data_IF_273866713836
#
_entry.id   IF_273866713836
#
_cell.length_a   1.000
_cell.length_b   1.000
_cell.length_c   1.000
_cell.angle_alpha   90.00
_cell.angle_beta   90.00
_cell.angle_gamma   90.00
#
_symmetry.space_group_name_H-M   'P 1'
#
loop_
_entity.id
_entity.type
_entity.pdbx_description
1 polymer ?
#
# COMPACT_ATOMS: atom_id res chain seq x y z
N UNK A 1 19.02 24.12 -6.70
CA UNK A 1 18.60 23.58 -5.76
C UNK A 1 16.75 23.35 -5.63
N UNK A 2 16.17 24.42 -6.19
CA UNK A 2 14.44 25.00 -5.84
C UNK A 2 14.01 24.55 -7.21
N UNK A 3 14.68 24.23 -8.07
CA UNK A 3 13.55 23.81 -9.58
C UNK A 3 14.12 22.06 -9.58
N UNK A 4 15.11 21.71 -9.38
CA UNK A 4 14.43 19.90 -8.85
C UNK A 4 13.81 19.42 -7.70
N UNK A 5 13.63 20.28 -6.87
CA UNK A 5 12.57 20.25 -5.73
C UNK A 5 10.74 20.42 -6.33
N UNK A 6 11.17 21.68 -7.10
CA UNK A 6 9.25 21.99 -8.11
C UNK A 6 9.03 20.77 -8.95
N UNK A 7 10.34 20.52 -9.39
CA UNK A 7 9.89 19.33 -10.65
C UNK A 7 9.60 18.06 -10.22
N UNK A 8 10.19 17.22 -8.72
CA UNK A 8 9.70 16.40 -8.13
C UNK A 8 8.25 16.48 -7.09
N UNK A 9 7.72 17.58 -6.30
CA UNK A 9 6.95 17.88 -6.51
C UNK A 9 5.49 18.01 -7.21
N UNK A 10 6.04 18.99 -8.54
CA UNK A 10 4.66 18.47 -9.52
C UNK A 10 4.92 17.36 -10.10
N UNK A 11 5.57 15.97 -9.95
CA UNK A 11 5.87 15.11 -10.91
C UNK A 11 4.66 13.83 -9.37
N UNK A 12 5.25 14.41 -8.29
CA UNK A 12 4.76 13.15 -7.17
C UNK A 12 3.16 14.12 -6.83
N UNK A 13 2.47 15.19 -7.26
CA UNK A 13 1.76 15.61 -7.36
C UNK A 13 0.76 15.16 -8.56
N UNK A 14 0.87 15.44 -9.50
CA UNK A 14 0.50 15.09 -10.60
C UNK A 14 0.49 13.05 -10.89
N UNK A 15 1.16 12.71 -10.51
CA UNK A 15 1.34 11.05 -10.31
C UNK A 15 0.13 10.87 -9.04
N UNK A 16 0.47 11.61 -8.28
CA UNK A 16 -0.75 11.37 -7.00
C UNK A 16 -2.52 11.26 -8.02
N UNK A 17 -2.42 12.74 -8.34
CA UNK A 17 -4.18 12.70 -9.17
C UNK A 17 -4.54 11.77 -10.54
N UNK A 18 -3.19 11.41 -10.68
CA UNK A 18 -3.58 10.41 -12.12
C UNK A 18 -3.60 8.68 -11.48
N UNK A 19 -3.09 8.29 -10.59
CA UNK A 19 -3.28 7.10 -9.76
C UNK A 19 -4.61 7.01 -8.92
N UNK A 20 -4.88 8.26 -8.20
CA UNK A 20 -6.46 8.59 -7.87
C UNK A 20 -7.35 8.46 -9.01
N UNK A 21 -7.51 8.71 -10.03
CA UNK A 21 -8.57 9.17 -11.38
C UNK A 21 -8.22 7.24 -11.86
N UNK A 22 -7.16 7.08 -11.79
CA UNK A 22 -7.50 5.63 -12.34
C UNK A 22 -8.15 4.40 -11.23
N UNK A 23 -8.20 4.65 -9.85
CA UNK A 23 -8.13 3.83 -8.85
C UNK A 23 -10.24 4.38 -8.96
N UNK A 24 -10.88 5.75 -8.87
CA UNK A 24 -12.24 6.06 -9.25
C UNK A 24 -12.58 5.13 -10.02
N UNK A 25 -11.68 5.08 -11.31
CA UNK A 25 -12.48 4.92 -12.72
C UNK A 25 -12.77 3.65 -12.86
N UNK A 26 -11.97 2.63 -11.89
CA UNK A 26 -11.66 1.52 -11.59
C UNK A 26 -12.78 0.59 -10.72
N UNK A 27 -13.06 1.69 -9.73
CA UNK A 27 -14.32 1.85 -8.73
C UNK A 27 -15.58 1.71 -9.83
N UNK A 28 -15.59 2.75 -10.35
CA UNK A 28 -17.21 3.19 -11.11
C UNK A 28 -17.06 2.11 -11.87
N UNK A 29 -16.51 1.34 -12.57
CA UNK A 29 -16.56 0.04 -13.60
C UNK A 29 -16.80 -0.76 -12.45
N UNK A 30 -16.11 -1.64 -11.50
CA UNK A 30 -16.47 -2.36 -10.86
C UNK A 30 -17.65 -1.98 -10.17
N UNK A 31 -18.44 -0.99 -9.57
CA UNK A 31 -19.73 -0.82 -9.33
C UNK A 31 -21.01 -1.20 -10.16
N UNK A 32 -20.40 -0.78 -11.94
CA UNK A 32 -20.96 -1.57 -13.09
C UNK A 32 -21.43 -2.82 -13.34
N UNK A 33 -20.18 -3.56 -12.88
CA UNK A 33 -19.80 -5.06 -13.58
C UNK A 33 -20.37 -6.25 -12.76
N UNK A 34 -20.38 -5.20 -11.20
CA UNK A 34 -20.90 -6.70 -9.95
C UNK A 34 -22.38 -5.88 -9.53
N UNK A 35 -22.74 -6.89 -9.14
CA UNK A 35 -24.06 -7.28 -8.16
C UNK A 35 -23.34 -5.87 -7.31
N UNK A 36 -24.72 -5.41 -6.32
CA UNK A 36 -24.74 -4.24 -5.62
C UNK A 36 -24.42 -4.82 -4.17
N UNK A 37 -24.47 -6.03 -4.32
CA UNK A 37 -24.32 -7.04 -2.52
C UNK A 37 -22.47 -7.10 -2.94
N UNK A 38 -22.22 -7.38 -3.92
CA UNK A 38 -20.49 -7.67 -4.16
C UNK A 38 -19.55 -6.92 -3.94
N UNK A 39 -20.25 -5.81 -4.86
CA UNK A 39 -19.51 -4.77 -4.79
C UNK A 39 -19.76 -4.02 -3.24
N UNK A 40 -20.31 -3.99 -3.08
CA UNK A 40 -20.72 -3.55 -1.20
C UNK A 40 -19.66 -4.36 -0.34
N UNK A 41 -19.46 -5.61 -0.40
CA UNK A 41 -18.75 -6.93 0.24
C UNK A 41 -17.42 -6.49 -0.14
N UNK A 42 -17.01 -5.80 -1.43
CA UNK A 42 -15.79 -5.78 -2.11
C UNK A 42 -15.30 -3.82 -1.31
N UNK A 43 -15.63 -3.41 -1.70
CA UNK A 43 -15.37 -1.45 -0.90
C UNK A 43 -15.90 -1.72 0.71
N UNK A 44 -16.40 -2.35 1.66
CA UNK A 44 -15.81 -2.54 2.60
C UNK A 44 -14.92 -3.90 3.22
N UNK A 45 -14.48 -4.58 2.22
CA UNK A 45 -13.05 -5.01 2.45
C UNK A 45 -11.79 -3.99 2.80
N UNK A 46 -11.88 -3.32 1.46
CA UNK A 46 -10.74 -2.76 1.17
C UNK A 46 -11.09 -1.66 1.88
N UNK A 47 -11.97 -0.73 2.84
CA UNK A 47 -11.67 -0.21 3.56
C UNK A 47 -10.88 -0.29 4.88
N UNK A 48 -11.65 -1.81 5.61
CA UNK A 48 -11.10 -2.92 6.81
C UNK A 48 -9.09 -2.85 6.23
N UNK A 49 -8.74 -3.43 5.25
CA UNK A 49 -8.00 -4.10 4.46
C UNK A 49 -7.32 -2.56 4.67
N UNK A 50 -7.73 -1.47 4.15
CA UNK A 50 -6.62 0.07 4.05
C UNK A 50 -6.75 0.57 5.64
N UNK A 51 -7.11 0.65 6.33
CA UNK A 51 -7.24 0.71 8.06
C UNK A 51 -6.03 0.25 8.25
N UNK A 52 -5.59 -1.06 8.46
CA UNK A 52 -4.84 -2.29 8.73
C UNK A 52 -3.16 -1.61 8.14
N UNK A 53 -3.71 -1.94 6.62
CA UNK A 53 -2.20 -1.29 5.91
C UNK A 53 -1.64 0.10 5.94
N UNK A 54 -2.59 1.28 6.73
CA UNK A 54 -1.89 2.45 7.09
C UNK A 54 -1.19 2.39 8.29
N UNK A 55 -1.84 1.92 9.14
CA UNK A 55 -0.76 1.24 10.38
C UNK A 55 0.28 0.34 10.14
N UNK A 56 0.46 -0.23 9.51
CA UNK A 56 1.56 -1.00 9.13
C UNK A 56 2.67 0.04 8.68
N UNK A 57 2.58 1.09 7.75
CA UNK A 57 3.39 1.65 7.27
C UNK A 57 3.64 2.84 7.86
N UNK A 58 3.06 3.24 9.18
CA UNK A 58 3.38 4.16 9.90
C UNK A 58 4.48 4.59 10.73
N UNK A 59 4.74 5.78 10.37
CA UNK A 59 6.25 6.38 11.43
C UNK A 59 7.71 6.16 10.57
N UNK A 60 7.85 4.92 10.35
CA UNK A 60 9.00 4.32 10.00
C UNK A 60 9.58 5.05 8.48
N UNK A 61 9.09 5.34 7.41
CA UNK A 61 10.34 6.15 7.10
C UNK A 61 10.28 7.64 7.29
N UNK A 62 10.00 8.05 8.16
CA UNK A 62 10.08 9.20 9.08
C UNK A 62 11.47 9.16 10.09
N UNK A 63 11.29 8.00 10.76
CA UNK A 63 12.63 7.85 11.81
C UNK A 63 13.55 7.77 10.54
N UNK A 64 13.52 6.90 9.32
CA UNK A 64 15.25 6.78 8.69
C UNK A 64 15.80 8.09 8.09
N UNK A 65 14.16 9.21 7.49
CA UNK A 65 14.70 10.49 7.12
C UNK A 65 14.66 11.52 8.02
N UNK A 66 15.14 11.51 9.08
CA UNK A 66 15.05 12.42 10.20
C UNK A 66 16.48 11.51 10.71
N UNK A 67 16.75 10.62 10.11
CA UNK A 67 18.30 10.13 11.33
C UNK A 67 19.56 10.71 10.32
N UNK A 68 20.04 11.74 11.49
CA UNK A 68 21.40 12.13 11.30
C UNK A 68 22.56 11.17 11.60
N UNK A 69 23.31 10.44 10.56
CA UNK A 69 24.56 10.20 11.14
C UNK A 69 25.47 9.67 9.97
N UNK A 70 26.39 9.24 10.05
CA UNK A 70 27.05 8.53 9.18
C UNK A 70 26.57 7.65 8.18
N UNK A 71 27.23 7.39 6.99
CA UNK A 71 26.37 6.58 6.20
C UNK A 71 26.43 4.94 6.10
N UNK A 72 27.40 4.46 7.38
CA UNK A 72 27.62 3.10 8.42
C UNK A 72 26.08 3.32 9.09
N UNK A 73 25.86 4.57 9.98
CA UNK A 73 25.06 4.22 10.95
C UNK A 73 23.90 4.62 10.24
N UNK A 74 23.68 4.83 8.92
CA UNK A 74 22.27 5.11 8.29
C UNK A 74 21.72 3.52 8.04
N UNK A 75 23.09 3.24 7.16
CA UNK A 75 22.88 1.79 7.21
C UNK A 75 21.85 0.53 8.02
N UNK A 76 22.79 0.71 9.30
CA UNK A 76 21.96 0.06 10.52
C UNK A 76 21.15 0.21 10.55
N UNK A 77 20.70 1.74 10.63
CA UNK A 77 19.17 2.31 11.01
C UNK A 77 18.58 1.92 9.89
N UNK A 78 18.89 1.85 8.82
CA UNK A 78 17.69 1.16 7.06
C UNK A 78 17.43 -0.39 7.66
N UNK A 79 18.19 -0.97 8.22
CA UNK A 79 18.06 -2.61 8.33
C UNK A 79 16.89 -3.00 10.12
N UNK A 80 17.18 -1.87 10.93
CA UNK A 80 16.37 -1.55 11.84
C UNK A 80 14.75 -1.30 11.28
N UNK A 81 14.52 -0.53 10.81
CA UNK A 81 13.41 0.26 10.12
C UNK A 81 13.07 -1.22 9.59
N UNK A 82 13.51 -1.72 8.45
CA UNK A 82 12.86 -2.72 7.96
C UNK A 82 12.58 -4.01 8.58
N UNK A 83 13.68 -4.32 9.41
CA UNK A 83 12.92 -5.63 10.15
C UNK A 83 12.18 -5.40 11.07
N UNK A 84 11.62 -4.08 11.53
CA UNK A 84 10.73 -3.10 12.42
C UNK A 84 9.30 -3.86 11.61
N UNK A 85 9.23 -3.09 10.32
CA UNK A 85 8.30 -2.74 9.63
C UNK A 85 8.04 -4.16 9.30
N UNK A 86 8.99 -5.12 8.80
CA UNK A 86 8.92 -6.84 8.70
C UNK A 86 8.01 -7.18 8.98
N UNK A 87 8.41 -7.15 10.42
CA UNK A 87 7.69 -8.26 11.74
C UNK A 87 6.66 -7.22 12.26
N UNK A 88 5.93 -5.83 12.06
CA UNK A 88 4.96 -5.03 12.45
C UNK A 88 4.05 -5.79 11.51
N UNK A 89 4.14 -5.58 9.68
CA UNK A 89 3.22 -6.28 8.78
C UNK A 89 3.27 -7.50 9.06
N UNK A 90 3.87 -8.81 9.42
CA UNK A 90 3.70 -9.74 9.55
C UNK A 90 2.51 -10.19 10.50
N UNK A 91 2.51 -9.05 11.84
CA UNK A 91 1.84 -9.16 12.76
C UNK A 91 0.49 -8.96 12.60
N UNK A 92 0.47 -7.51 11.53
CA UNK A 92 -0.89 -7.29 11.10
C UNK A 92 -1.42 -8.35 9.81
N UNK A 93 -0.47 -9.15 8.95
CA UNK A 93 -1.11 -10.28 8.44
C UNK A 93 -1.79 -11.17 9.06
N UNK A 94 -1.25 -11.83 10.43
CA UNK A 94 -2.19 -12.82 10.85
C UNK A 94 -3.29 -12.21 11.71
N UNK A 95 -3.16 -10.68 12.08
CA UNK A 95 -4.26 -10.20 12.50
C UNK A 95 -5.47 -9.85 11.30
N UNK A 96 -4.89 -9.64 9.95
CA UNK A 96 -6.36 -9.26 9.26
C UNK A 96 -6.43 -10.51 8.64
N UNK A 97 -5.57 -11.65 8.71
CA UNK A 97 -5.88 -13.05 8.00
C UNK A 97 -6.80 -13.31 8.95
N UNK A 98 -6.56 -13.44 10.17
CA UNK A 98 -7.68 -14.18 11.36
C UNK A 98 -8.60 -13.29 11.04
N UNK A 99 -9.37 -11.81 11.27
CA UNK A 99 -10.45 -11.26 10.82
C UNK A 99 -10.95 -11.71 9.53
N UNK A 100 -10.32 -11.58 8.82
CA UNK A 100 -10.69 -12.71 6.90
C UNK A 100 -11.76 -13.58 7.95
N UNK A 101 -10.89 -14.70 8.25
CA UNK A 101 -11.51 -16.60 8.40
C UNK A 101 -12.45 -15.62 9.64
N UNK A 102 -12.33 -15.42 10.54
CA UNK A 102 -13.78 -14.82 11.42
C UNK A 102 -14.68 -14.47 10.78
N UNK A 103 -14.79 -13.92 9.63
CA UNK A 103 -15.87 -12.96 8.86
C UNK A 103 -16.58 -14.11 7.89
N UNK A 104 -15.98 -15.25 7.32
CA UNK A 104 -16.44 -16.31 6.56
C UNK A 104 -16.99 -17.48 7.71
N UNK A 105 -16.21 -17.70 8.71
CA UNK A 105 -17.22 -18.55 9.86
C UNK A 105 -18.46 -18.42 10.63
N UNK A 106 -18.23 -16.81 11.61
CA UNK A 106 -19.15 -16.17 11.95
C UNK A 106 -20.31 -15.28 10.91
N UNK A 107 -20.18 -15.08 9.85
CA UNK A 107 -21.01 -14.52 9.05
C UNK A 107 -21.83 -14.92 7.75
N UNK A 108 -22.60 -15.15 7.19
CA UNK A 108 -23.33 -15.78 5.81
C UNK A 108 -22.41 -14.96 4.82
N UNK A 109 -21.50 -13.37 5.25
CA UNK A 109 -21.20 -13.07 3.76
C UNK A 109 -19.74 -13.56 4.09
N UNK A 110 -19.82 -14.86 3.01
CA UNK A 110 -18.16 -15.38 2.77
C UNK A 110 -17.32 -14.52 1.71
N UNK A 111 -18.16 -13.73 1.19
CA UNK A 111 -17.05 -12.97 0.01
C UNK A 111 -16.62 -11.67 0.39
N UNK A 112 -16.48 -10.83 1.25
CA UNK A 112 -15.85 -10.22 2.16
C UNK A 112 -15.11 -10.73 3.35
N UNK A 113 -15.43 -12.10 3.68
CA UNK A 113 -13.96 -12.43 4.78
C UNK A 113 -12.97 -12.91 3.67
N UNK A 114 -13.80 -13.55 2.22
CA UNK A 114 -12.75 -14.20 1.58
C UNK A 114 -11.34 -12.95 0.72
N UNK A 115 -12.10 -11.66 0.71
CA UNK A 115 -11.54 -10.52 -0.38
C UNK A 115 -10.93 -10.08 1.28
N UNK A 116 -11.30 -10.06 2.58
CA UNK A 116 -10.33 -9.63 3.49
C UNK A 116 -8.94 -10.33 3.52
N UNK A 117 -8.83 -11.94 3.64
CA UNK A 117 -7.81 -12.63 3.57
C UNK A 117 -7.11 -12.21 2.60
N UNK A 118 -7.97 -12.20 1.46
CA UNK A 118 -6.70 -12.06 0.22
C UNK A 118 -5.75 -10.32 0.33
N UNK A 119 -6.30 -9.59 0.96
CA UNK A 119 -5.69 -8.68 0.84
C UNK A 119 -4.72 -8.60 1.77
N UNK A 120 -4.80 -9.46 2.88
CA UNK A 120 -3.63 -9.40 3.73
C UNK A 120 -2.08 -9.84 3.25
N UNK A 121 -2.14 -10.73 2.42
CA UNK A 121 -1.02 -11.17 1.60
C UNK A 121 -0.70 -9.40 1.15
N UNK A 122 -0.78 -8.93 0.87
CA UNK A 122 -0.49 -7.23 0.53
C UNK A 122 0.54 -7.13 1.48
N UNK A 123 0.04 -6.98 2.30
CA UNK A 123 1.11 -6.52 3.76
C UNK A 123 2.66 -7.26 3.81
N UNK A 124 2.58 -8.27 3.57
CA UNK A 124 3.75 -8.83 3.17
C UNK A 124 4.57 -8.22 2.01
N UNK A 125 3.61 -8.06 0.88
CA UNK A 125 4.29 -7.50 -0.57
C UNK A 125 5.39 -5.99 0.02
N UNK A 126 3.86 -5.36 0.83
CA UNK A 126 4.76 -4.04 1.33
C UNK A 126 5.51 -3.74 2.12
N UNK A 127 5.86 -5.25 3.20
CA UNK A 127 7.05 -5.04 3.78
C UNK A 127 8.30 -5.63 3.42
N UNK A 128 8.05 -5.73 1.79
CA UNK A 128 9.86 -6.68 1.14
C UNK A 128 10.00 -4.97 0.19
N UNK A 129 9.16 -4.24 0.01
CA UNK A 129 9.36 -3.42 -1.21
C UNK A 129 10.10 -1.90 -0.21
N UNK A 130 9.29 -1.78 1.32
CA UNK A 130 9.65 -0.93 2.03
C UNK A 130 11.05 -0.21 1.71
N UNK A 131 12.39 -1.32 2.02
CA UNK A 131 13.81 -0.73 1.99
C UNK A 131 13.90 0.64 0.53
N UNK A 132 13.17 -0.21 -0.24
CA UNK A 132 13.67 0.53 -2.17
C UNK A 132 12.99 1.88 -2.34
N UNK A 133 11.77 1.71 -1.61
CA UNK A 133 11.14 3.07 -1.83
C UNK A 133 11.86 4.12 -0.77
N UNK A 134 12.40 3.43 0.55
CA UNK A 134 12.97 4.81 1.29
C UNK A 134 14.15 5.11 1.06
N UNK A 135 15.05 4.37 0.30
CA UNK A 135 16.12 4.59 -0.04
C UNK A 135 15.84 5.74 -1.25
N UNK A 136 15.36 5.39 -1.95
CA UNK A 136 15.01 6.44 -3.53
C UNK A 136 14.49 7.50 -2.38
N UNK A 137 13.33 7.79 -1.91
CA UNK A 137 12.97 8.77 -1.23
C UNK A 137 14.52 9.32 -0.47
N UNK A 138 14.83 9.20 0.22
CA UNK A 138 16.46 9.77 0.80
C UNK A 138 16.67 10.05 -0.24
N UNK A 139 17.42 9.50 -1.58
CA UNK A 139 17.87 10.32 -2.36
C UNK A 139 17.33 11.05 -3.12
N UNK A 140 16.10 11.70 -2.87
CA UNK A 140 14.81 12.40 -3.80
C UNK A 140 14.59 12.03 -4.91
N UNK A 141 14.69 10.65 -5.37
CA UNK A 141 14.83 10.39 -6.96
C UNK A 141 13.02 10.21 -6.56
N UNK A 142 12.05 11.23 -6.38
CA UNK A 142 10.79 10.97 -6.22
C UNK A 142 10.18 10.81 -7.43
N UNK A 143 10.44 11.17 -8.71
CA UNK A 143 10.18 10.85 -9.66
C UNK A 143 9.73 8.91 -9.89
N UNK A 144 10.84 8.42 -9.65
CA UNK A 144 10.79 7.35 -9.93
C UNK A 144 10.21 6.40 -9.28
N UNK A 145 9.32 7.02 -7.70
CA UNK A 145 8.83 5.92 -6.90
C UNK A 145 7.70 6.47 -7.54
N UNK A 146 7.23 7.29 -7.99
CA UNK A 146 6.00 7.92 -8.96
C UNK A 146 5.60 7.26 -10.16
N UNK A 147 6.75 6.88 -10.77
CA UNK A 147 6.74 5.54 -11.79
C UNK A 147 6.35 4.10 -11.44
N UNK A 148 6.92 3.74 -10.32
CA UNK A 148 6.63 2.85 -9.59
C UNK A 148 5.20 2.59 -8.94
N UNK A 149 4.60 3.58 -8.37
CA UNK A 149 3.18 3.47 -8.16
C UNK A 149 2.66 3.90 -9.07
N UNK A 150 2.35 4.27 -10.53
CA UNK A 150 1.78 4.58 -11.54
C UNK A 150 1.44 3.08 -12.26
N UNK A 151 2.72 2.45 -12.14
CA UNK A 151 3.04 1.30 -12.93
C UNK A 151 2.48 -0.14 -11.77
N UNK A 152 2.15 -0.07 -10.49
CA UNK A 152 1.74 -0.78 -9.82
C UNK A 152 -0.06 -0.21 -9.60
N UNK A 153 -0.66 0.68 -9.77
CA UNK A 153 -2.02 1.06 -9.93
C UNK A 153 -2.93 0.40 -10.82
N UNK A 154 -1.60 0.60 -12.10
CA UNK A 154 -2.40 0.15 -13.55
C UNK A 154 -2.24 -1.49 -13.17
N UNK A 155 -1.41 -2.05 -12.93
CA UNK A 155 -1.17 -3.52 -12.72
C UNK A 155 -2.90 -4.29 -12.03
N UNK A 156 -2.69 -3.39 -10.52
CA UNK A 156 -3.89 -3.54 -9.73
C UNK A 156 -5.25 -3.55 -10.22
N UNK A 157 -5.23 -2.12 -10.85
CA UNK A 157 -6.76 -2.47 -12.38
C UNK A 157 -6.92 -3.09 -12.85
N UNK A 158 -6.03 -3.59 -13.89
CA UNK A 158 -6.20 -5.00 -14.68
C UNK A 158 -6.12 -5.57 -14.16
N UNK A 159 -5.72 -6.56 -12.94
CA UNK A 159 -5.97 -7.51 -12.10
C UNK A 159 -7.44 -7.33 -11.28
N UNK A 160 -8.21 -6.49 -11.27
CA UNK A 160 -9.04 -6.54 -10.45
C UNK A 160 -10.39 -6.60 -12.17
N UNK A 161 -9.90 -5.96 -12.57
CA UNK A 161 -11.20 -5.75 -14.28
C UNK A 161 -11.47 -7.39 -15.20
N UNK A 162 -9.46 -7.96 -15.34
CA UNK A 162 -9.71 -9.44 -15.72
C UNK A 162 -9.87 -10.46 -15.28
N UNK A 163 -9.99 -10.65 -13.88
CA UNK A 163 -10.06 -11.81 -12.70
C UNK A 163 -12.03 -12.33 -12.30
#
# INVERSE_FOLDING_TARGET
>A
MSSKVVNAGKAVLIGSFISRGISAISSIVLARLLYADDYGALVLSAIIAGLITQIGNMGYEIYYLQFKGTEIEKRKVLDQVFNLRLVTNLLLFFIQAMAGLCIVIFTKNKMSGGIILLLSFSLLFEAINAPNDTILKSKMEFQKVTISNIIKELFSTFGKIGG
#
